data_IF_969989672363
#
_entry.id   IF_969989672363
#
_cell.length_a   1.000
_cell.length_b   1.000
_cell.length_c   1.000
_cell.angle_alpha   90.00
_cell.angle_beta   90.00
_cell.angle_gamma   90.00
#
_symmetry.space_group_name_H-M   'P 1'
#
loop_
_entity.id
_entity.type
_entity.pdbx_description
1 polymer ?
#
# COMPACT_ATOMS: atom_id res chain seq x y z
N UNK A 1 10.63 15.82 17.79
CA UNK A 1 10.58 15.35 16.60
C UNK A 1 9.54 15.24 15.96
N UNK A 2 8.79 15.99 14.22
CA UNK A 2 8.03 15.51 13.72
C UNK A 2 8.16 14.39 12.82
N UNK A 3 7.29 13.04 13.00
CA UNK A 3 7.76 11.94 12.23
C UNK A 3 6.57 11.67 11.73
N UNK A 4 7.01 11.30 9.97
CA UNK A 4 5.66 11.31 9.05
C UNK A 4 6.27 10.34 7.99
N UNK A 5 5.17 9.59 7.97
CA UNK A 5 4.96 8.14 6.79
C UNK A 5 5.86 8.55 5.75
N UNK A 6 6.38 8.08 5.10
CA UNK A 6 6.58 7.41 3.25
C UNK A 6 6.74 6.67 2.92
N UNK A 7 5.76 5.79 3.11
CA UNK A 7 5.59 4.26 2.80
C UNK A 7 5.35 3.45 1.45
N UNK A 8 6.28 2.71 0.92
CA UNK A 8 6.52 2.52 0.00
C UNK A 8 6.02 0.96 -0.09
N UNK A 9 4.93 0.57 -0.34
CA UNK A 9 4.16 -1.33 -1.04
C UNK A 9 4.36 -1.56 -2.24
N UNK A 10 4.87 -2.64 -2.80
CA UNK A 10 4.26 -3.61 -3.77
C UNK A 10 3.07 -4.10 -3.85
N UNK A 11 2.54 -4.02 -5.15
CA UNK A 11 1.18 -4.41 -5.10
C UNK A 11 1.46 -5.15 -6.81
N UNK A 12 0.43 -6.25 -6.59
CA UNK A 12 0.36 -7.39 -7.99
C UNK A 12 -1.06 -7.82 -8.35
N UNK A 13 -1.26 -7.23 -9.39
CA UNK A 13 -2.38 -7.83 -10.24
C UNK A 13 -1.63 -8.77 -11.01
N UNK A 14 -3.42 -9.32 -11.94
CA UNK A 14 -3.09 -10.32 -12.81
C UNK A 14 -1.92 -10.20 -14.27
N UNK A 15 -1.40 -8.96 -14.07
CA UNK A 15 -0.76 -8.42 -15.17
C UNK A 15 1.17 -7.91 -14.69
N UNK A 16 0.68 -7.73 -13.70
CA UNK A 16 2.41 -7.39 -13.56
C UNK A 16 2.29 -7.05 -11.37
N UNK A 17 3.26 -6.33 -11.45
CA UNK A 17 3.95 -5.76 -10.02
C UNK A 17 4.54 -4.34 -10.46
N UNK A 18 3.89 -3.47 -9.08
CA UNK A 18 4.21 -2.00 -9.42
C UNK A 18 4.60 -1.50 -7.91
N UNK A 19 5.14 -0.64 -7.60
CA UNK A 19 5.72 -0.09 -6.50
C UNK A 19 4.90 1.62 -5.90
N UNK A 20 3.60 1.64 -5.37
CA UNK A 20 2.93 2.51 -4.56
C UNK A 20 3.41 3.03 -3.71
N UNK A 21 3.38 4.60 -3.98
CA UNK A 21 4.17 5.47 -2.24
C UNK A 21 2.66 5.92 -1.71
N UNK A 22 2.34 5.40 -0.32
CA UNK A 22 1.77 6.02 0.47
C UNK A 22 2.39 7.22 1.27
N UNK A 23 1.48 8.74 1.07
CA UNK A 23 1.92 9.86 2.26
C UNK A 23 1.51 9.32 3.39
N UNK A 24 1.90 10.44 4.57
CA UNK A 24 1.22 10.37 5.75
C UNK A 24 -0.26 10.09 6.36
N UNK A 25 -0.90 11.02 5.19
CA UNK A 25 -2.52 10.96 5.29
C UNK A 25 -2.63 9.44 5.10
N UNK A 26 -2.30 8.38 4.13
CA UNK A 26 -3.30 7.32 3.29
C UNK A 26 -2.89 6.52 4.39
N UNK A 27 -1.06 6.49 4.73
CA UNK A 27 -0.99 5.69 5.55
C UNK A 27 -1.25 5.89 7.25
N UNK A 28 -1.56 6.92 7.46
CA UNK A 28 -2.34 6.78 8.90
C UNK A 28 -3.65 6.14 8.76
N UNK A 29 -4.32 6.63 7.52
CA UNK A 29 -5.81 6.15 7.72
C UNK A 29 -5.85 4.49 7.37
N UNK A 30 -4.70 4.09 6.99
CA UNK A 30 -4.45 2.07 6.57
C UNK A 30 -4.23 1.80 8.15
N UNK A 31 -3.06 2.44 8.60
CA UNK A 31 -2.58 1.67 10.10
C UNK A 31 -3.25 1.99 11.50
N UNK A 32 -4.15 2.84 10.96
CA UNK A 32 -4.72 3.35 12.19
C UNK A 32 -3.54 4.55 13.42
N UNK A 33 -2.25 4.46 13.14
CA UNK A 33 -1.18 4.81 14.08
C UNK A 33 -0.68 5.71 13.48
N UNK A 34 -0.24 7.24 13.77
CA UNK A 34 0.67 8.03 13.31
C UNK A 34 2.42 7.57 13.51
N UNK A 35 2.83 8.16 12.81
CA UNK A 35 4.12 7.67 12.71
C UNK A 35 4.74 7.49 14.01
N UNK A 36 4.79 8.43 14.68
CA UNK A 36 5.08 8.99 15.92
C UNK A 36 4.49 7.87 16.82
N UNK A 37 3.57 7.24 16.91
CA UNK A 37 3.06 6.12 17.73
C UNK A 37 3.72 4.51 17.36
N UNK A 38 4.22 4.87 15.94
CA UNK A 38 4.31 3.60 15.35
C UNK A 38 6.05 3.28 16.21
N UNK A 39 6.84 4.40 16.01
CA UNK A 39 8.00 4.78 16.61
C UNK A 39 8.16 4.31 17.69
N UNK A 40 7.28 5.10 18.81
CA UNK A 40 7.23 4.93 20.14
C UNK A 40 6.92 3.11 20.94
N UNK A 41 6.20 2.62 19.80
CA UNK A 41 5.62 1.01 20.22
C UNK A 41 7.00 0.48 20.00
N UNK A 42 8.07 0.38 19.10
CA UNK A 42 9.20 -0.29 18.75
C UNK A 42 9.88 -0.55 20.13
N UNK A 43 10.46 -1.65 20.24
CA UNK A 43 11.44 -2.15 21.39
C UNK A 43 13.09 -2.24 21.04
N UNK A 44 13.09 -1.35 21.89
CA UNK A 44 14.39 -0.75 21.44
C UNK A 44 16.40 -1.84 21.40
N UNK A 45 15.60 -3.34 21.72
CA UNK A 45 16.38 -4.57 21.85
C UNK A 45 16.75 -5.02 20.62
N UNK A 46 16.28 -4.38 19.45
CA UNK A 46 16.40 -5.33 18.41
C UNK A 46 17.71 -4.48 17.50
N UNK A 47 18.46 -4.93 16.66
CA UNK A 47 19.64 -4.22 16.33
C UNK A 47 19.18 -2.93 15.06
N UNK A 48 17.67 -3.82 14.26
CA UNK A 48 16.66 -3.30 13.28
C UNK A 48 15.37 -3.05 13.57
N UNK A 49 14.74 -2.80 14.94
CA UNK A 49 13.36 -2.93 14.92
C UNK A 49 12.18 -2.68 13.68
N UNK A 50 11.69 -3.60 13.81
CA UNK A 50 10.77 -3.94 12.58
C UNK A 50 9.49 -3.61 13.51
N UNK A 51 8.58 -2.59 12.82
CA UNK A 51 7.47 -2.41 13.12
C UNK A 51 6.12 -3.40 12.31
N UNK A 52 5.91 -4.42 13.02
CA UNK A 52 4.96 -5.34 12.79
C UNK A 52 3.47 -5.11 12.45
N UNK A 53 2.71 -3.89 12.86
CA UNK A 53 1.94 -3.09 12.56
C UNK A 53 1.95 -3.28 10.70
N UNK A 54 3.12 -2.94 10.32
CA UNK A 54 2.88 -2.49 8.89
C UNK A 54 2.73 -3.81 8.21
N UNK A 55 2.91 -5.21 9.17
CA UNK A 55 2.19 -6.33 7.94
C UNK A 55 0.55 -6.28 7.89
N UNK A 56 -0.37 -4.93 8.94
CA UNK A 56 -1.49 -4.73 8.55
C UNK A 56 -2.06 -4.73 7.12
N UNK A 57 -1.18 -4.00 5.68
CA UNK A 57 -1.05 -3.51 4.82
C UNK A 57 -1.13 -4.92 3.72
N UNK A 58 -0.02 -5.87 4.15
CA UNK A 58 0.23 -7.27 3.12
C UNK A 58 -1.27 -8.00 3.17
N UNK A 59 -1.12 -8.60 1.86
CA UNK A 59 -2.05 -9.68 1.65
C UNK A 59 -3.53 -8.94 1.48
N UNK A 60 -3.74 -7.49 1.56
CA UNK A 60 -4.49 -6.78 1.55
C UNK A 60 -5.49 -6.74 -0.16
N UNK A 61 -6.61 -6.99 -0.52
CA UNK A 61 -7.40 -6.40 -1.40
C UNK A 61 -7.35 -4.71 -1.66
N UNK A 62 -7.10 -4.04 -1.77
CA UNK A 62 -7.73 -2.63 -2.20
C UNK A 62 -7.60 -2.09 -3.36
N UNK A 63 -8.26 -1.31 -4.15
CA UNK A 63 -8.44 -0.17 -4.92
C UNK A 63 -7.88 1.00 -4.77
N UNK A 64 -6.47 1.59 -5.66
CA UNK A 64 -5.88 2.35 -5.53
C UNK A 64 -6.47 3.60 -6.63
N UNK A 65 -6.77 4.87 -5.99
CA UNK A 65 -6.60 6.16 -7.02
C UNK A 65 -5.09 6.72 -6.93
N UNK A 66 -4.63 6.32 -8.15
CA UNK A 66 -2.59 6.69 -8.39
C UNK A 66 -2.59 7.92 -9.20
N UNK A 67 -1.44 8.73 -8.81
CA UNK A 67 -1.40 10.08 -10.00
C UNK A 67 -0.12 9.05 -10.69
N UNK A 68 -0.26 9.15 -12.13
CA UNK A 68 0.51 9.19 -13.28
C UNK A 68 1.11 10.21 -13.96
N UNK A 69 2.42 10.16 -14.14
CA UNK A 69 3.25 11.45 -14.57
C UNK A 69 3.80 11.28 -15.74
N UNK A 70 4.15 11.69 -16.78
CA UNK A 70 5.62 11.51 -17.62
C UNK A 70 6.07 10.50 -17.48
N UNK A 71 7.29 10.84 -15.95
CA UNK A 71 7.81 10.01 -16.25
C UNK A 71 7.51 8.99 -15.67
N UNK A 72 6.58 8.39 -15.45
CA UNK A 72 6.27 6.61 -14.95
C UNK A 72 5.74 6.13 -16.11
N UNK A 73 5.44 6.58 -17.48
CA UNK A 73 4.92 6.56 -19.02
C UNK A 73 6.53 6.32 -19.55
N UNK A 74 7.56 7.53 -19.27
CA UNK A 74 8.87 7.93 -20.74
C UNK A 74 9.83 7.35 -20.05
N UNK A 75 10.09 7.53 -18.43
CA UNK A 75 10.89 7.28 -17.91
C UNK A 75 11.01 5.86 -17.35
N UNK A 76 9.99 5.55 -17.31
CA UNK A 76 9.92 3.85 -16.31
C UNK A 76 9.87 4.37 -14.78
N UNK A 77 9.19 5.40 -14.08
CA UNK A 77 9.65 5.49 -12.96
C UNK A 77 8.09 4.55 -12.25
N UNK A 78 8.90 3.43 -11.83
CA UNK A 78 7.92 2.65 -11.07
C UNK A 78 7.09 3.07 -10.03
N UNK A 79 7.23 4.28 -9.33
CA UNK A 79 6.77 4.23 -8.22
C UNK A 79 5.50 5.44 -8.21
N UNK A 80 4.56 4.90 -8.19
CA UNK A 80 2.99 5.50 -8.71
C UNK A 80 2.51 6.27 -7.04
N UNK A 81 2.40 7.52 -6.90
CA UNK A 81 1.76 8.64 -6.02
C UNK A 81 0.28 7.76 -5.42
N UNK A 82 -0.24 7.56 -4.15
CA UNK A 82 -1.66 6.79 -4.24
C UNK A 82 -2.34 8.29 -3.50
N UNK A 83 -3.13 8.68 -4.17
CA UNK A 83 -4.07 9.66 -3.92
C UNK A 83 -5.26 9.22 -2.75
N UNK A 84 -6.01 8.15 -3.24
CA UNK A 84 -6.91 7.28 -2.27
C UNK A 84 -6.84 6.23 -2.43
N UNK A 85 -7.33 5.20 -1.70
CA UNK A 85 -7.49 3.65 -1.65
C UNK A 85 -9.07 3.63 -1.14
N UNK A 86 -9.86 2.35 -1.25
CA UNK A 86 -11.08 1.92 -1.04
C UNK A 86 -10.38 0.42 -0.99
N UNK A 87 -11.51 0.02 0.17
CA UNK A 87 -11.70 -1.40 0.33
C UNK A 87 -13.38 -1.64 0.62
N UNK A 88 -14.01 -1.75 -0.62
CA UNK A 88 -15.05 -2.02 -0.79
C UNK A 88 -15.92 -2.71 -2.25
N UNK A 89 -16.46 -3.62 -2.02
CA UNK A 89 -16.80 -4.81 -2.68
C UNK A 89 -17.36 -4.22 -4.25
N UNK A 90 -18.25 -3.47 -3.71
CA UNK A 90 -19.10 -3.05 -4.96
C UNK A 90 -18.52 -2.05 -6.17
N UNK A 91 -17.08 -1.26 -5.30
CA UNK A 91 -16.59 -0.91 -6.46
C UNK A 91 -15.31 -1.94 -6.86
N UNK A 92 -15.23 -3.25 -6.86
CA UNK A 92 -14.72 -3.86 -7.53
C UNK A 92 -15.37 -4.75 -7.93
N UNK A 93 -16.51 -4.56 -7.82
CA UNK A 93 -17.70 -5.53 -8.84
C UNK A 93 -17.40 -4.56 -9.82
N UNK A 94 -17.63 -2.95 -9.64
CA UNK A 94 -17.87 -2.20 -10.72
C UNK A 94 -16.32 -1.65 -11.84
N UNK A 95 -15.31 -1.59 -11.31
CA UNK A 95 -14.29 -1.36 -11.92
C UNK A 95 -13.27 -2.58 -11.97
N UNK A 96 -13.39 -3.89 -11.57
CA UNK A 96 -12.56 -4.50 -12.15
C UNK A 96 -12.58 -5.05 -13.15
N UNK A 97 -11.64 -5.31 -13.88
CA UNK A 97 -11.36 -5.51 -15.19
C UNK A 97 -11.72 -7.61 -16.09
N UNK A 98 -12.77 -7.62 -16.61
CA UNK A 98 -12.79 -9.14 -16.70
C UNK A 98 -11.91 -10.11 -16.22
N UNK A 99 -11.00 -9.64 -16.97
CA UNK A 99 -9.61 -10.47 -17.18
C UNK A 99 -9.05 -10.82 -15.75
N UNK A 100 -9.40 -10.07 -14.86
CA UNK A 100 -8.96 -10.26 -13.46
C UNK A 100 -10.13 -10.98 -12.75
N UNK A 101 -9.22 -12.32 -12.76
CA UNK A 101 -10.29 -13.52 -11.93
C UNK A 101 -10.28 -12.68 -10.59
N UNK A 102 -11.17 -12.70 -9.74
CA UNK A 102 -11.33 -12.60 -8.30
C UNK A 102 -11.28 -14.21 -7.91
N UNK A 103 -9.96 -14.42 -7.68
CA UNK A 103 -9.32 -15.37 -6.78
C UNK A 103 -9.80 -14.99 -4.92
N UNK A 104 -10.71 -15.46 -4.60
CA UNK A 104 -11.05 -15.63 -3.10
C UNK A 104 -9.88 -16.69 -2.67
N UNK A 105 -8.97 -16.51 -1.83
CA UNK A 105 -7.43 -16.95 -1.31
C UNK A 105 -6.46 -17.65 -2.74
N UNK A 106 -5.72 -17.07 -2.93
CA UNK A 106 -4.74 -17.17 -2.70
C UNK A 106 -3.58 -17.30 -1.20
N UNK A 107 -3.60 -18.71 -1.50
CA UNK A 107 -2.88 -19.22 -0.08
C UNK A 107 -1.85 -19.80 -0.64
N UNK A 108 -1.24 -18.48 -0.39
CA UNK A 108 0.81 -18.59 -0.12
C UNK A 108 1.40 -19.14 0.89
N UNK A 109 2.10 -19.93 0.39
CA UNK A 109 2.45 -21.28 1.14
C UNK A 109 4.22 -20.36 1.59
#
# INVERSE_FOLDING_TARGET
>A
MNFRYRLQVRVMDGNGLITLLLWNCEAVQHMGKTAKELKEGLIDDDEYPYPSELDDIVEKKLMFKVMVKESNIYKQDEVYKVLKFADDESLFKEYCHPSLKYTASATFY
#
